data_IF_083866982277
#
_entry.id   IF_083866982277
#
_cell.length_a   1.000
_cell.length_b   1.000
_cell.length_c   1.000
_cell.angle_alpha   90.00
_cell.angle_beta   90.00
_cell.angle_gamma   90.00
#
_symmetry.space_group_name_H-M   'P 1'
#
loop_
_entity.id
_entity.type
_entity.pdbx_description
1 polymer ?
#
# COMPACT_ATOMS: atom_id res chain seq x y z
N UNK A 1 -24.70 -13.29 -6.05
CA UNK A 1 -23.04 -14.41 -5.92
C UNK A 1 -23.34 -14.57 -7.34
N UNK A 2 -21.86 -13.84 -7.76
CA UNK A 2 -21.37 -14.13 -9.28
C UNK A 2 -19.83 -14.31 -9.19
N UNK A 3 -19.39 -15.62 -10.01
CA UNK A 3 -18.16 -16.70 -9.93
C UNK A 3 -18.07 -16.37 -11.34
N UNK A 4 -16.42 -16.04 -12.12
CA UNK A 4 -16.02 -16.38 -12.83
C UNK A 4 -14.52 -17.06 -12.51
N UNK A 5 -13.89 -18.31 -13.43
CA UNK A 5 -12.79 -18.33 -14.19
C UNK A 5 -11.81 -18.86 -15.06
N UNK A 6 -10.85 -18.14 -15.20
CA UNK A 6 -10.16 -17.94 -16.47
C UNK A 6 -8.77 -18.94 -16.26
N UNK A 7 -8.71 -20.53 -17.37
CA UNK A 7 -7.31 -20.96 -17.02
C UNK A 7 -6.74 -20.29 -18.63
N UNK A 8 -5.43 -19.97 -18.51
CA UNK A 8 -5.36 -19.77 -20.31
C UNK A 8 -4.06 -20.18 -20.18
N UNK A 9 -4.15 -21.15 -21.49
CA UNK A 9 -2.71 -22.04 -21.94
C UNK A 9 -2.88 -21.96 -23.63
N UNK A 10 -1.70 -21.60 -23.87
CA UNK A 10 -1.19 -21.09 -25.30
C UNK A 10 0.00 -21.95 -26.18
N UNK A 11 -0.15 -22.62 -26.75
CA UNK A 11 1.15 -22.75 -28.11
C UNK A 11 1.40 -21.82 -28.42
N UNK A 12 0.76 -20.55 -28.12
CA UNK A 12 1.07 -19.27 -29.14
C UNK A 12 1.78 -18.30 -28.38
N UNK A 13 2.30 -18.45 -26.97
CA UNK A 13 3.59 -17.53 -26.70
C UNK A 13 3.10 -16.16 -25.51
N UNK A 14 1.68 -15.42 -26.09
CA UNK A 14 1.08 -14.68 -25.18
C UNK A 14 -0.32 -15.12 -24.73
N UNK A 15 -0.65 -15.77 -23.67
CA UNK A 15 -1.78 -16.33 -23.19
C UNK A 15 -2.45 -15.07 -22.33
N UNK A 16 -4.34 -14.46 -22.88
CA UNK A 16 -4.60 -13.57 -22.03
C UNK A 16 -6.22 -13.66 -21.62
N UNK A 17 -5.95 -13.82 -20.12
CA UNK A 17 -6.91 -13.86 -19.50
C UNK A 17 -7.49 -12.50 -18.56
N UNK A 18 -8.74 -12.39 -19.13
CA UNK A 18 -9.94 -11.53 -18.92
C UNK A 18 -11.04 -11.46 -17.93
N UNK A 19 -11.82 -11.26 -17.08
CA UNK A 19 -12.85 -11.70 -16.16
C UNK A 19 -13.28 -10.17 -16.31
N UNK A 20 -14.70 -9.71 -15.69
CA UNK A 20 -15.70 -8.74 -15.41
C UNK A 20 -16.99 -8.75 -14.77
N UNK A 21 -17.00 -8.51 -13.62
CA UNK A 21 -18.30 -8.89 -12.96
C UNK A 21 -18.92 -7.53 -12.64
N UNK A 22 -20.22 -7.38 -12.31
CA UNK A 22 -20.73 -5.99 -11.79
C UNK A 22 -22.16 -6.66 -10.90
N UNK A 23 -21.66 -6.34 -9.83
CA UNK A 23 -23.07 -6.58 -9.10
C UNK A 23 -24.15 -5.90 -8.78
N UNK A 24 -24.37 -4.77 -8.98
CA UNK A 24 -25.19 -3.65 -9.09
C UNK A 24 -26.10 -3.10 -7.77
N UNK A 25 -27.60 -3.53 -7.58
CA UNK A 25 -28.02 -2.99 -6.47
C UNK A 25 -28.03 -4.22 -5.44
N UNK A 26 -27.79 -4.29 -4.18
CA UNK A 26 -27.88 -5.33 -3.55
C UNK A 26 -26.67 -5.84 -2.28
N UNK A 27 -26.64 -7.16 -1.49
CA UNK A 27 -25.24 -7.49 -1.06
C UNK A 27 -24.50 -8.56 -2.42
N UNK A 28 -24.21 -8.09 -2.78
CA UNK A 28 -23.35 -8.92 -3.45
C UNK A 28 -22.35 -9.37 -3.33
N UNK A 29 -21.45 -11.01 -4.10
CA UNK A 29 -20.54 -11.74 -3.80
C UNK A 29 -19.77 -11.93 -5.24
N UNK A 30 -18.70 -11.48 -5.72
CA UNK A 30 -18.33 -11.21 -6.75
C UNK A 30 -16.63 -11.69 -6.40
N UNK A 31 -16.61 -13.11 -7.22
CA UNK A 31 -15.47 -13.66 -7.02
C UNK A 31 -14.35 -14.16 -8.38
N UNK A 32 -13.14 -14.18 -8.69
CA UNK A 32 -12.61 -14.23 -9.72
C UNK A 32 -11.64 -15.05 -9.26
N UNK A 33 -11.46 -16.22 -10.58
CA UNK A 33 -9.84 -17.16 -10.09
C UNK A 33 -9.18 -17.21 -11.18
N UNK A 34 -8.33 -16.48 -11.79
CA UNK A 34 -7.38 -16.31 -12.59
C UNK A 34 -6.28 -17.23 -12.84
N UNK A 35 -5.45 -17.80 -13.89
CA UNK A 35 -4.52 -18.65 -13.87
C UNK A 35 -3.93 -18.84 -15.24
N UNK A 36 -2.63 -19.02 -15.47
CA UNK A 36 -1.99 -18.97 -16.92
C UNK A 36 -0.79 -20.51 -16.58
N UNK A 37 -1.28 -21.64 -17.70
CA UNK A 37 0.06 -22.85 -17.16
C UNK A 37 1.54 -22.33 -17.40
N UNK A 38 2.25 -22.93 -17.05
CA UNK A 38 4.03 -22.89 -17.22
C UNK A 38 4.05 -24.61 -17.60
N UNK A 39 3.89 -24.77 -19.43
CA UNK A 39 4.05 -26.33 -19.71
C UNK A 39 5.01 -26.00 -20.51
N UNK A 40 6.02 -24.77 -20.97
CA UNK A 40 7.38 -24.38 -21.66
C UNK A 40 6.88 -23.47 -22.96
N UNK A 41 5.84 -23.28 -23.25
CA UNK A 41 5.07 -22.29 -24.32
C UNK A 41 4.65 -21.06 -24.31
N UNK A 42 4.53 -20.80 -22.92
CA UNK A 42 4.17 -18.88 -22.55
C UNK A 42 5.31 -18.37 -22.76
N UNK A 43 5.77 -17.64 -23.63
CA UNK A 43 6.69 -16.25 -23.33
C UNK A 43 6.33 -15.74 -22.33
N UNK A 44 5.06 -14.91 -22.55
CA UNK A 44 4.49 -13.91 -22.01
C UNK A 44 3.11 -14.38 -21.51
N UNK A 45 2.73 -14.08 -19.83
CA UNK A 45 1.25 -13.99 -19.56
C UNK A 45 0.47 -12.67 -19.30
N UNK A 46 -0.51 -12.92 -19.54
CA UNK A 46 -1.36 -11.08 -18.90
C UNK A 46 -2.79 -11.55 -18.43
N UNK A 47 -3.04 -11.38 -17.00
CA UNK A 47 -4.12 -11.37 -16.41
C UNK A 47 -4.74 -10.28 -15.88
N UNK A 48 -6.34 -9.96 -15.96
CA UNK A 48 -6.95 -9.44 -15.35
C UNK A 48 -8.00 -9.04 -15.12
N UNK A 49 -8.45 -8.70 -13.79
CA UNK A 49 -9.82 -8.68 -13.05
C UNK A 49 -10.35 -7.42 -12.74
N UNK A 50 -11.73 -7.29 -13.31
CA UNK A 50 -12.81 -5.93 -12.80
C UNK A 50 -13.49 -6.64 -12.62
N UNK A 51 -13.68 -6.06 -11.09
CA UNK A 51 -15.12 -6.10 -10.20
C UNK A 51 -15.55 -5.09 -9.64
N UNK A 52 -16.84 -4.75 -10.06
CA UNK A 52 -17.56 -3.55 -9.11
C UNK A 52 -18.83 -3.99 -8.51
N UNK A 53 -18.70 -3.54 -7.05
CA UNK A 53 -20.09 -4.24 -5.95
C UNK A 53 -21.08 -3.28 -6.69
N UNK A 54 -21.04 -2.00 -6.51
CA UNK A 54 -22.26 -1.21 -6.96
C UNK A 54 -22.89 -0.53 -5.46
N UNK A 55 -24.16 -0.90 -5.56
CA UNK A 55 -24.86 -0.55 -4.13
C UNK A 55 -25.06 -1.51 -2.77
N UNK A 56 -24.81 -1.65 -1.80
CA UNK A 56 -25.15 -2.08 -0.43
C UNK A 56 -23.64 -2.91 -0.52
N UNK A 57 -23.45 -3.44 0.86
CA UNK A 57 -22.39 -4.15 1.56
C UNK A 57 -21.67 -5.25 0.74
N UNK A 58 -20.83 -5.25 -0.45
CA UNK A 58 -20.67 -6.20 -1.24
C UNK A 58 -18.73 -7.01 -0.49
N UNK A 59 -18.78 -7.87 -1.34
CA UNK A 59 -17.84 -9.05 -0.86
C UNK A 59 -17.20 -9.48 -1.99
N UNK A 60 -15.54 -8.62 -2.32
CA UNK A 60 -15.36 -8.59 -3.82
C UNK A 60 -14.23 -9.42 -3.47
N UNK A 61 -13.53 -10.24 -4.48
CA UNK A 61 -12.30 -11.32 -4.44
C UNK A 61 -11.67 -11.50 -5.52
N UNK A 62 -10.25 -11.16 -6.04
CA UNK A 62 -10.46 -11.59 -7.14
C UNK A 62 -8.45 -12.16 -6.87
N UNK A 63 -8.01 -13.29 -7.38
CA UNK A 63 -6.92 -14.48 -7.10
C UNK A 63 -6.34 -14.15 -8.62
N UNK A 64 -4.98 -14.18 -8.55
CA UNK A 64 -4.40 -14.47 -9.82
C UNK A 64 -2.97 -15.16 -9.91
N UNK A 65 -2.85 -16.20 -10.50
CA UNK A 65 -1.13 -16.82 -10.86
C UNK A 65 -1.12 -16.83 -12.27
N UNK A 66 0.21 -15.83 -12.23
CA UNK A 66 0.60 -15.53 -14.25
C UNK A 66 2.07 -15.66 -14.21
N UNK A 67 1.79 -17.21 -14.50
CA UNK A 67 2.93 -17.89 -15.08
C UNK A 67 3.62 -17.48 -16.29
N UNK A 68 4.89 -17.76 -16.51
CA UNK A 68 5.46 -17.23 -17.90
C UNK A 68 6.89 -17.25 -18.26
N UNK A 69 7.30 -18.05 -19.10
CA UNK A 69 8.64 -17.55 -19.23
C UNK A 69 9.74 -16.33 -19.54
N UNK A 70 8.86 -15.47 -20.12
CA UNK A 70 9.77 -13.98 -20.05
C UNK A 70 9.33 -12.88 -19.44
N UNK A 71 7.76 -13.06 -19.58
CA UNK A 71 7.02 -11.81 -18.71
C UNK A 71 5.53 -12.46 -18.29
N UNK A 72 5.13 -11.86 -16.76
CA UNK A 72 4.03 -12.26 -16.47
C UNK A 72 3.01 -10.75 -15.63
N UNK A 73 2.34 -10.55 -16.57
CA UNK A 73 1.27 -9.73 -16.25
C UNK A 73 0.29 -9.95 -15.08
N UNK A 74 -0.02 -9.75 -13.81
CA UNK A 74 -0.88 -9.66 -13.09
C UNK A 74 -1.88 -8.13 -12.77
N UNK A 75 -2.91 -7.89 -12.94
CA UNK A 75 -3.55 -6.89 -12.37
C UNK A 75 -5.09 -7.23 -12.44
N UNK A 76 -5.75 -6.77 -10.87
CA UNK A 76 -6.81 -6.91 -9.85
C UNK A 76 -7.47 -5.56 -9.77
N UNK A 77 -8.23 -4.67 -10.03
CA UNK A 77 -8.98 -3.63 -10.01
C UNK A 77 -10.40 -4.07 -9.54
N UNK A 78 -10.63 -3.52 -8.03
CA UNK A 78 -12.35 -3.94 -7.41
C UNK A 78 -12.18 -2.51 -6.78
N UNK A 79 -13.94 -2.52 -7.12
CA UNK A 79 -14.82 -0.85 -6.88
C UNK A 79 -15.61 -1.35 -6.04
N UNK A 80 -15.92 -1.08 -4.75
CA UNK A 80 -16.74 -1.85 -3.80
C UNK A 80 -17.81 -0.89 -4.05
N UNK A 81 -18.19 0.64 -4.03
CA UNK A 81 -18.95 1.66 -4.66
C UNK A 81 -19.37 2.29 -3.18
N UNK A 82 -20.95 1.57 -2.86
CA UNK A 82 -21.57 2.56 -1.78
C UNK A 82 -21.60 0.63 -1.05
N UNK A 83 -21.65 1.50 0.66
CA UNK A 83 -21.90 0.33 1.42
C UNK A 83 -20.95 0.24 2.31
N UNK A 84 -20.72 -0.90 2.80
CA UNK A 84 -19.59 -1.29 4.01
C UNK A 84 -19.12 -2.46 3.41
N UNK A 85 -17.88 -2.57 2.57
CA UNK A 85 -17.58 -3.10 1.75
C UNK A 85 -16.14 -4.29 2.29
N UNK A 86 -15.96 -5.02 1.38
CA UNK A 86 -15.05 -6.16 1.66
C UNK A 86 -14.24 -6.47 0.45
N UNK A 87 -13.27 -6.03 0.28
CA UNK A 87 -12.03 -6.00 -0.78
C UNK A 87 -10.85 -6.96 -0.51
N UNK A 88 -10.33 -7.66 -1.75
CA UNK A 88 -9.60 -8.67 -1.35
C UNK A 88 -9.00 -8.78 -2.52
N UNK A 89 -7.77 -8.52 -2.87
CA UNK A 89 -6.93 -9.11 -4.59
C UNK A 89 -5.99 -9.68 -3.92
N UNK A 90 -5.85 -10.61 -4.63
CA UNK A 90 -4.13 -11.91 -4.54
C UNK A 90 -3.68 -11.59 -5.98
N UNK A 91 -2.49 -11.67 -6.09
CA UNK A 91 -1.69 -11.83 -7.43
C UNK A 91 -0.23 -12.01 -7.25
N UNK A 92 0.11 -13.44 -7.77
CA UNK A 92 1.46 -13.79 -8.13
C UNK A 92 1.91 -14.37 -9.01
N UNK A 93 3.22 -13.97 -9.59
CA UNK A 93 3.64 -14.07 -10.66
C UNK A 93 4.30 -14.90 -10.29
N UNK A 94 5.01 -15.80 -11.61
CA UNK A 94 6.11 -16.93 -11.71
C UNK A 94 7.06 -16.92 -12.84
N UNK A 95 7.52 -16.22 -13.27
CA UNK A 95 8.72 -16.00 -14.56
C UNK A 95 9.97 -17.16 -14.56
N UNK A 96 10.43 -17.27 -15.55
CA UNK A 96 11.41 -18.31 -15.25
C UNK A 96 12.24 -17.47 -16.71
N UNK A 97 13.97 -17.27 -16.39
CA UNK A 97 15.07 -16.50 -17.06
C UNK A 97 14.70 -14.93 -17.26
N UNK A 98 15.51 -14.15 -16.84
CA UNK A 98 16.07 -12.80 -16.99
C UNK A 98 14.27 -12.12 -17.32
N UNK A 99 12.93 -12.49 -16.71
CA UNK A 99 12.31 -12.14 -16.97
C UNK A 99 11.35 -10.62 -16.28
N UNK A 100 10.28 -10.25 -16.50
CA UNK A 100 10.13 -8.73 -15.94
C UNK A 100 8.49 -9.32 -15.64
N UNK A 101 8.40 -9.29 -14.12
CA UNK A 101 7.17 -9.23 -13.65
C UNK A 101 6.51 -8.22 -12.84
N UNK A 102 5.35 -7.61 -13.36
CA UNK A 102 4.26 -6.58 -13.38
C UNK A 102 2.93 -7.18 -12.28
N UNK A 103 2.87 -7.00 -10.86
CA UNK A 103 1.85 -7.34 -10.60
C UNK A 103 1.19 -6.13 -10.11
N UNK A 104 0.12 -5.80 -9.84
CA UNK A 104 -0.90 -4.39 -9.71
C UNK A 104 -1.90 -4.85 -9.03
N UNK A 105 -2.41 -4.55 -7.77
CA UNK A 105 -3.74 -4.81 -7.01
C UNK A 105 -4.06 -3.47 -6.74
N UNK A 106 -5.73 -2.98 -7.50
CA UNK A 106 -6.28 -1.75 -7.53
C UNK A 106 -7.47 -1.96 -6.31
N UNK A 107 -7.49 -1.39 -5.14
CA UNK A 107 -9.00 -1.55 -4.33
C UNK A 107 -9.13 0.06 -4.11
N UNK A 108 -10.55 0.27 -4.39
CA UNK A 108 -11.29 1.27 -3.70
C UNK A 108 -12.06 0.91 -3.43
N UNK A 109 -13.01 1.13 -1.87
CA UNK A 109 -13.93 0.64 -1.10
C UNK A 109 -14.51 1.86 -1.55
N UNK A 110 -14.92 3.29 -1.74
CA UNK A 110 -15.75 3.95 -1.83
C UNK A 110 -16.43 4.77 -0.81
N UNK A 111 -17.60 4.44 -0.42
CA UNK A 111 -18.34 5.27 0.63
C UNK A 111 -19.27 3.85 1.79
N UNK A 112 -18.66 4.26 2.93
CA UNK A 112 -19.03 3.37 3.93
C UNK A 112 -17.87 2.90 4.84
N UNK A 113 -17.44 2.01 5.47
CA UNK A 113 -16.85 1.30 6.54
C UNK A 113 -16.32 0.56 5.84
N UNK A 114 -15.17 0.28 5.01
CA UNK A 114 -14.48 -0.91 3.91
C UNK A 114 -13.25 -1.34 4.73
N UNK A 115 -13.51 -3.09 4.06
CA UNK A 115 -11.90 -3.18 4.59
C UNK A 115 -11.31 -3.55 3.36
N UNK A 116 -10.21 -3.59 3.05
CA UNK A 116 -9.52 -3.50 2.15
C UNK A 116 -8.45 -4.37 2.13
N UNK A 117 -7.89 -5.72 1.52
CA UNK A 117 -6.97 -6.55 1.27
C UNK A 117 -6.09 -6.62 0.17
N UNK A 118 -4.73 -6.44 0.25
CA UNK A 118 -4.06 -6.42 -0.79
C UNK A 118 -2.89 -7.31 -0.92
N UNK A 119 -2.60 -7.83 -1.53
CA UNK A 119 -1.00 -9.07 -1.77
C UNK A 119 -0.57 -8.95 -3.11
N UNK A 120 0.38 -8.60 -3.09
CA UNK A 120 1.42 -8.44 -4.44
C UNK A 120 2.59 -9.35 -4.12
N UNK A 121 2.72 -10.58 -5.46
CA UNK A 121 4.01 -10.80 -5.03
C UNK A 121 4.71 -11.52 -6.62
N UNK A 122 5.55 -10.49 -6.91
CA UNK A 122 6.42 -10.51 -8.47
C UNK A 122 7.47 -11.25 -7.93
N UNK A 123 7.68 -12.11 -7.21
CA UNK A 123 8.85 -13.13 -7.27
C UNK A 123 8.70 -13.72 -7.98
N UNK A 124 10.63 -14.48 -8.74
CA UNK A 124 10.83 -15.14 -9.39
C UNK A 124 10.84 -16.63 -8.53
N UNK A 125 9.78 -17.69 -9.28
CA UNK A 125 10.34 -18.98 -8.89
C UNK A 125 10.84 -19.75 -9.94
N UNK A 126 12.22 -19.76 -8.88
CA UNK A 126 13.40 -21.20 -9.85
C UNK A 126 13.32 -21.85 -7.97
N UNK A 127 13.54 -23.48 -8.81
CA UNK A 127 13.61 -24.04 -7.80
C UNK A 127 15.04 -25.13 -8.24
N UNK A 128 16.20 -24.27 -9.25
CA UNK A 128 17.12 -25.14 -9.21
C UNK A 128 17.85 -23.56 -10.01
N UNK A 129 18.93 -22.78 -9.57
CA UNK A 129 20.13 -22.26 -10.24
C UNK A 129 20.40 -21.23 -9.79
N UNK A 130 21.75 -21.19 -9.43
CA UNK A 130 23.18 -20.60 -8.32
C UNK A 130 23.70 -19.38 -9.44
N UNK A 131 22.99 -18.75 -9.99
CA UNK A 131 23.14 -17.29 -10.31
C UNK A 131 22.72 -15.86 -9.79
N UNK A 132 23.78 -15.86 -9.15
CA UNK A 132 23.46 -14.10 -8.45
C UNK A 132 23.96 -13.14 -9.19
N UNK A 133 22.59 -13.39 -10.01
CA UNK A 133 22.32 -11.67 -10.55
C UNK A 133 21.39 -11.00 -9.69
N UNK A 134 22.01 -9.65 -8.83
CA UNK A 134 21.31 -8.99 -8.25
C UNK A 134 20.51 -7.87 -8.65
N UNK A 135 19.91 -8.09 -10.16
CA UNK A 135 19.39 -7.03 -11.10
C UNK A 135 17.97 -7.47 -10.81
N UNK A 136 17.46 -7.06 -9.76
CA UNK A 136 16.10 -7.01 -9.61
C UNK A 136 14.94 -6.98 -11.18
N UNK A 137 14.04 -7.42 -11.18
CA UNK A 137 13.16 -7.48 -12.33
C UNK A 137 11.69 -7.87 -11.98
N UNK A 138 10.98 -8.00 -10.75
CA UNK A 138 9.57 -7.97 -10.58
C UNK A 138 9.35 -6.47 -9.96
N UNK A 139 8.11 -5.97 -10.09
CA UNK A 139 7.08 -5.26 -9.29
C UNK A 139 5.80 -5.20 -9.01
N UNK A 140 5.79 -5.32 -7.73
CA UNK A 140 4.42 -5.81 -6.88
C UNK A 140 4.11 -4.57 -6.36
N UNK A 141 3.04 -3.84 -7.21
CA UNK A 141 2.19 -2.93 -6.32
C UNK A 141 1.07 -2.94 -6.03
N UNK A 142 0.73 -2.51 -4.64
CA UNK A 142 -0.54 -2.08 -4.33
C UNK A 142 -1.25 -0.82 -4.02
N UNK A 143 -2.37 -0.61 -4.66
CA UNK A 143 -3.02 1.39 -4.50
C UNK A 143 -4.24 0.76 -3.70
N UNK A 144 -4.54 1.33 -3.08
CA UNK A 144 -5.24 1.16 -2.01
C UNK A 144 -6.21 2.27 -1.55
N UNK A 145 -7.55 2.84 -1.59
CA UNK A 145 -8.26 3.98 -1.45
C UNK A 145 -9.57 3.40 -1.44
N UNK A 146 -9.26 4.09 0.59
CA UNK A 146 -10.66 3.40 1.50
C UNK A 146 -11.81 4.91 1.06
N UNK A 147 -11.57 5.65 1.36
CA UNK A 147 -12.87 6.26 0.34
C UNK A 147 -13.31 7.48 1.91
N UNK A 148 -14.40 7.47 1.67
CA UNK A 148 -15.33 7.86 2.97
C UNK A 148 -15.81 6.46 3.57
N UNK A 149 -15.11 6.97 4.94
CA UNK A 149 -15.58 6.07 6.13
C UNK A 149 -14.74 5.88 7.03
N UNK A 150 -14.65 4.60 8.18
CA UNK A 150 -13.57 4.43 9.22
C UNK A 150 -12.74 2.98 8.17
N UNK A 151 -12.24 3.10 7.52
CA UNK A 151 -11.66 1.80 6.67
C UNK A 151 -10.84 0.94 7.36
N UNK A 152 -10.02 0.38 6.71
CA UNK A 152 -9.11 -0.63 7.42
C UNK A 152 -8.48 -1.04 6.23
N UNK A 153 -7.30 -0.23 5.93
CA UNK A 153 -6.29 -1.07 4.81
C UNK A 153 -5.13 -1.95 4.96
N UNK A 154 -5.03 -2.72 4.68
CA UNK A 154 -3.82 -3.67 4.52
C UNK A 154 -3.17 -4.28 2.90
N UNK A 155 -2.03 -3.52 2.72
CA UNK A 155 -1.28 -3.99 1.65
C UNK A 155 0.17 -4.92 2.08
N UNK A 156 0.26 -5.40 1.02
CA UNK A 156 1.28 -6.92 1.85
C UNK A 156 1.98 -7.20 0.02
N UNK A 157 3.05 -6.56 0.18
CA UNK A 157 4.25 -6.76 -0.99
C UNK A 157 5.23 -7.46 -0.39
N UNK A 158 5.25 -8.90 -1.05
CA UNK A 158 6.03 -9.95 -0.71
C UNK A 158 7.68 -9.36 -0.77
N UNK A 159 8.70 -9.94 -0.16
CA UNK A 159 9.99 -9.55 0.25
C UNK A 159 10.71 -10.09 -1.36
N UNK A 160 11.67 -9.37 -1.68
CA UNK A 160 12.23 -9.47 -2.97
C UNK A 160 11.50 -9.51 -4.36
N UNK A 161 10.04 -8.64 -4.01
CA UNK A 161 9.05 -8.39 -5.05
C UNK A 161 9.43 -7.09 -5.78
N UNK A 162 9.89 -6.07 -4.64
CA UNK A 162 10.71 -4.34 -5.35
C UNK A 162 9.66 -3.75 -5.67
N UNK A 163 8.59 -3.98 -5.13
CA UNK A 163 7.61 -3.11 -5.56
C UNK A 163 6.90 -1.99 -3.87
N UNK A 164 6.41 -1.46 -4.00
CA UNK A 164 5.79 -0.64 -3.01
C UNK A 164 4.27 -0.27 -2.84
N UNK A 165 3.83 0.06 -1.69
CA UNK A 165 2.12 0.12 -1.06
C UNK A 165 1.82 1.49 -1.32
N UNK A 166 0.92 1.45 -1.90
CA UNK A 166 0.47 3.37 -1.81
C UNK A 166 -1.20 2.86 -1.17
N UNK A 167 -1.37 3.48 -0.02
CA UNK A 167 -2.23 3.54 0.84
C UNK A 167 -3.20 4.64 1.35
N UNK A 168 -4.49 5.00 0.68
CA UNK A 168 -5.45 6.38 1.30
C UNK A 168 -6.05 5.87 2.08
N UNK A 169 -6.28 6.49 3.22
CA UNK A 169 -7.66 6.35 4.40
C UNK A 169 -8.68 6.95 3.80
N UNK A 170 -8.37 8.11 3.53
CA UNK A 170 -9.84 9.30 2.78
C UNK A 170 -10.29 9.97 4.13
N UNK A 171 -11.35 9.78 4.38
CA UNK A 171 -12.21 10.67 5.28
C UNK A 171 -12.74 10.10 6.51
N UNK A 172 -12.42 9.92 7.12
CA UNK A 172 -13.13 9.23 8.58
C UNK A 172 -11.85 8.93 9.56
N UNK A 173 -11.73 7.84 10.51
CA UNK A 173 -10.77 7.46 11.29
C UNK A 173 -10.22 6.09 10.99
N UNK A 174 -9.35 5.91 10.08
CA UNK A 174 -8.86 5.20 9.44
C UNK A 174 -7.18 4.61 9.82
N UNK A 175 -7.62 2.96 9.48
CA UNK A 175 -5.96 2.23 9.99
C UNK A 175 -5.67 1.56 8.72
N UNK A 176 -4.11 2.42 8.46
CA UNK A 176 -3.81 2.06 7.21
C UNK A 176 -2.20 0.87 7.30
N UNK A 177 -2.02 -0.10 6.94
CA UNK A 177 -0.47 -0.94 7.60
C UNK A 177 -0.28 -1.72 5.85
N UNK A 178 1.16 -0.97 5.91
CA UNK A 178 1.92 -1.61 4.91
C UNK A 178 3.03 -2.71 5.47
N UNK A 179 2.99 -3.98 4.65
CA UNK A 179 3.95 -5.12 4.79
C UNK A 179 4.61 -5.51 3.53
N UNK A 180 5.81 -5.44 4.15
CA UNK A 180 6.92 -5.10 3.10
C UNK A 180 6.98 -4.24 2.07
N UNK A 181 7.65 -4.91 0.75
CA UNK A 181 7.70 -3.72 0.24
C UNK A 181 9.02 -2.36 0.89
N UNK A 182 9.23 -1.52 -0.45
CA UNK A 182 10.23 -0.62 -0.46
C UNK A 182 9.72 0.87 -0.85
N UNK A 183 9.94 2.45 0.27
CA UNK A 183 9.42 3.05 -0.86
C UNK A 183 7.34 3.14 -0.37
N UNK A 184 7.08 2.76 0.35
CA UNK A 184 5.52 2.55 0.71
C UNK A 184 5.07 4.37 1.25
N UNK A 185 4.14 4.85 0.39
CA UNK A 185 3.20 5.76 0.51
C UNK A 185 1.96 5.74 1.51
N UNK A 186 1.47 6.11 2.47
CA UNK A 186 0.36 6.05 3.43
C UNK A 186 0.01 7.02 3.76
N UNK A 187 -0.87 7.64 3.30
CA UNK A 187 -1.89 9.23 3.43
C UNK A 187 -3.07 8.84 4.48
N UNK A 188 -3.10 8.64 5.88
CA UNK A 188 -4.76 8.90 6.68
C UNK A 188 -5.54 9.54 5.98
N UNK A 189 -5.41 10.88 5.48
CA UNK A 189 -6.35 12.19 5.05
C UNK A 189 -6.96 12.45 6.41
N UNK A 190 -8.38 12.94 6.67
CA UNK A 190 -8.83 13.50 7.45
C UNK A 190 -9.64 12.45 8.66
N UNK A 191 -8.88 12.36 9.68
CA UNK A 191 -10.05 12.26 10.47
C UNK A 191 -8.61 11.63 12.25
N UNK A 192 -8.66 10.17 12.55
CA UNK A 192 -7.89 9.96 13.20
C UNK A 192 -7.45 9.07 12.91
N UNK A 193 -6.35 8.79 12.42
CA UNK A 193 -5.86 7.83 11.75
C UNK A 193 -4.45 7.11 12.68
N UNK A 194 -4.23 5.50 12.23
CA UNK A 194 -3.48 5.28 12.83
C UNK A 194 -3.27 4.31 11.23
N UNK A 195 -1.62 4.86 11.47
CA UNK A 195 -0.52 4.44 10.11
C UNK A 195 0.61 3.55 10.51
N UNK A 196 0.98 2.68 9.73
CA UNK A 196 1.78 1.67 10.24
C UNK A 196 2.52 1.17 9.02
N UNK A 197 3.94 1.59 8.66
CA UNK A 197 4.97 1.48 7.37
C UNK A 197 4.71 0.19 7.90
N UNK A 198 6.26 -0.03 7.04
CA UNK A 198 7.24 -0.89 6.99
C UNK A 198 8.29 -0.60 7.22
N UNK A 199 9.73 -1.78 7.10
CA UNK A 199 10.64 -1.74 6.69
C UNK A 199 10.86 -0.69 5.59
N UNK A 200 11.58 -0.05 5.35
CA UNK A 200 12.67 0.55 3.99
C UNK A 200 12.45 1.99 4.07
N UNK A 201 12.30 2.87 3.29
CA UNK A 201 12.19 4.60 3.53
C UNK A 201 10.66 5.02 3.10
N UNK A 202 9.57 4.84 3.91
CA UNK A 202 8.10 5.25 3.45
C UNK A 202 8.07 6.85 3.87
N UNK A 203 7.01 6.82 3.23
CA UNK A 203 6.35 8.05 3.46
C UNK A 203 5.04 8.22 4.04
N UNK A 204 5.29 8.75 5.48
CA UNK A 204 3.82 8.70 5.80
C UNK A 204 3.42 10.10 6.11
N UNK A 205 2.12 10.21 6.28
CA UNK A 205 0.96 10.97 6.40
C UNK A 205 -0.23 11.48 7.47
N UNK A 206 -0.02 11.82 8.46
CA UNK A 206 -1.77 11.46 9.10
C UNK A 206 -2.47 12.40 8.42
N UNK A 207 -1.94 13.38 7.66
CA UNK A 207 -3.30 14.42 7.46
C UNK A 207 -3.71 15.31 8.50
N UNK A 208 -5.07 15.85 8.35
CA UNK A 208 -5.93 16.32 9.12
C UNK A 208 -6.44 15.73 10.37
N UNK A 209 -5.64 15.77 11.85
CA UNK A 209 -6.69 15.23 13.38
C UNK A 209 -5.36 15.08 13.97
N UNK A 210 -5.43 14.17 14.57
CA UNK A 210 -4.84 13.02 15.40
C UNK A 210 -4.47 12.06 15.25
N UNK A 211 -3.67 11.97 15.13
CA UNK A 211 -3.23 10.82 13.90
C UNK A 211 -1.83 9.90 15.01
N UNK A 212 -1.87 8.81 14.58
CA UNK A 212 -0.71 8.26 15.25
C UNK A 212 -0.11 6.97 14.23
N UNK A 213 1.29 7.57 14.20
CA UNK A 213 2.23 6.89 13.37
C UNK A 213 3.12 6.60 13.73
N UNK A 214 3.56 5.06 12.59
CA UNK A 214 4.41 4.40 13.38
C UNK A 214 5.55 4.16 11.83
N UNK A 215 6.82 4.24 11.36
CA UNK A 215 7.38 3.96 11.05
C UNK A 215 7.96 2.62 10.16
N UNK A 216 8.05 1.79 11.05
CA UNK A 216 9.29 0.39 10.64
C UNK A 216 10.29 0.73 11.37
N UNK A 217 11.00 -0.23 10.53
CA UNK A 217 12.74 -0.05 10.53
C UNK A 217 13.05 0.13 8.93
N UNK A 218 13.59 1.46 9.10
CA UNK A 218 14.36 2.02 8.09
C UNK A 218 14.32 3.90 8.19
N UNK A 219 14.81 4.37 6.76
CA UNK A 219 15.17 5.87 7.28
C UNK A 219 13.33 6.27 6.33
N UNK A 220 12.50 7.05 7.36
CA UNK A 220 11.15 7.55 6.94
C UNK A 220 11.10 8.44 7.23
N UNK A 221 10.07 9.07 6.12
CA UNK A 221 9.76 10.36 5.92
C UNK A 221 8.59 10.86 6.64
N UNK A 222 8.47 11.56 7.79
CA UNK A 222 7.24 11.83 8.32
C UNK A 222 6.45 13.16 7.61
N UNK A 223 5.17 12.99 6.99
CA UNK A 223 5.22 14.75 6.53
C UNK A 223 3.99 15.37 7.49
N UNK A 224 4.85 16.70 7.74
CA UNK A 224 3.30 17.83 7.93
C UNK A 224 3.11 18.87 7.14
N UNK A 225 1.98 19.58 7.88
CA UNK A 225 1.38 20.63 7.17
C UNK A 225 0.76 21.85 7.77
N UNK A 226 0.51 22.69 7.77
CA UNK A 226 -0.17 23.64 8.54
C UNK A 226 -1.53 23.21 8.51
N UNK A 227 -2.22 22.97 9.45
CA UNK A 227 -3.73 22.25 9.64
C UNK A 227 -3.66 20.72 10.00
N UNK A 228 -2.73 20.07 10.13
CA UNK A 228 -2.42 19.09 10.05
C UNK A 228 -3.19 18.53 11.38
N UNK A 229 -2.47 18.98 12.86
CA UNK A 229 -3.16 19.16 14.02
C UNK A 229 -1.72 18.64 15.36
N UNK A 230 -2.62 17.31 15.33
CA UNK A 230 -1.64 16.83 17.03
C UNK A 230 -1.30 15.47 16.84
N UNK A 231 -0.25 14.94 16.14
CA UNK A 231 0.41 14.01 15.85
C UNK A 231 0.74 12.62 16.81
N UNK A 232 1.36 11.84 17.06
CA UNK A 232 2.35 10.92 17.72
C UNK A 232 2.74 10.29 16.71
N UNK A 233 4.72 10.41 16.82
CA UNK A 233 5.46 9.45 16.09
C UNK A 233 5.41 8.70 17.16
N UNK A 234 5.64 6.87 17.11
CA UNK A 234 6.02 6.18 17.90
C UNK A 234 7.12 5.76 18.39
N UNK A 235 7.97 5.62 16.79
CA UNK A 235 8.90 4.97 16.86
C UNK A 235 10.42 5.95 16.19
N UNK A 236 10.39 7.05 16.03
CA UNK A 236 10.92 7.91 15.17
C UNK A 236 12.34 8.01 15.93
N UNK A 237 13.25 7.57 15.12
CA UNK A 237 14.70 7.66 15.45
C UNK A 237 15.75 8.27 14.68
N UNK A 238 16.05 9.59 15.72
CA UNK A 238 17.38 10.63 15.47
C UNK A 238 18.17 9.90 14.48
N UNK A 239 18.74 10.67 13.82
CA UNK A 239 19.79 10.73 12.73
C UNK A 239 19.78 9.24 11.94
N UNK A 240 18.45 9.30 11.80
CA UNK A 240 17.66 8.27 10.55
C UNK A 240 16.38 8.60 10.11
N UNK A 241 15.80 8.94 10.50
CA UNK A 241 14.06 9.42 10.60
C UNK A 241 14.07 10.67 10.03
N UNK A 242 13.05 11.38 8.77
CA UNK A 242 13.22 12.63 9.33
C UNK A 242 11.75 13.13 8.85
N UNK A 243 11.49 14.29 9.33
CA UNK A 243 9.85 15.12 9.48
C UNK A 243 10.34 16.48 8.38
N UNK A 244 9.62 16.08 7.75
CA UNK A 244 9.37 16.85 6.33
C UNK A 244 8.00 17.97 6.50
N UNK A 245 8.23 19.01 6.67
CA UNK A 245 7.50 20.25 6.69
C UNK A 245 7.49 21.16 5.20
N UNK A 246 6.03 20.17 5.05
CA UNK A 246 5.74 20.55 3.56
C UNK A 246 4.95 22.33 3.51
N UNK A 247 4.87 22.81 4.62
CA UNK A 247 4.13 23.74 4.94
C UNK A 247 3.70 24.22 6.29
N UNK A 248 4.27 25.75 6.74
CA UNK A 248 3.74 26.08 8.05
C UNK A 248 5.30 26.59 8.93
N UNK A 249 6.48 26.14 8.48
CA UNK A 249 7.17 26.50 9.03
C UNK A 249 8.23 26.65 7.93
N UNK A 250 8.81 27.78 7.76
CA UNK A 250 10.44 28.42 6.61
C UNK A 250 11.86 27.48 7.37
N UNK A 251 11.78 27.32 8.49
CA UNK A 251 12.94 26.54 8.90
C UNK A 251 12.96 26.19 10.69
N UNK A 252 13.81 25.66 11.26
CA UNK A 252 14.07 25.40 12.17
C UNK A 252 13.56 26.39 13.47
N UNK A 253 14.55 27.44 12.95
CA UNK A 253 14.04 28.51 13.78
C UNK A 253 12.42 29.18 14.07
N UNK A 254 11.56 28.86 12.90
CA UNK A 254 10.69 29.22 13.58
C UNK A 254 9.64 28.07 14.09
N UNK A 255 10.39 26.80 14.53
CA UNK A 255 9.87 25.95 15.57
C UNK A 255 10.12 26.58 16.96
N UNK A 256 9.34 25.52 18.48
CA UNK A 256 9.55 24.71 19.56
C UNK A 256 9.91 23.79 19.42
N UNK A 257 10.66 23.31 20.32
CA UNK A 257 11.03 21.87 20.82
C UNK A 257 11.08 21.98 22.16
N UNK A 258 10.21 20.93 23.02
CA UNK A 258 9.64 21.39 24.29
C UNK A 258 9.93 19.61 24.85
N UNK A 259 10.59 19.61 26.16
CA UNK A 259 10.79 18.36 26.74
C UNK A 259 9.66 18.08 27.63
N UNK A 260 9.06 16.68 27.30
CA UNK A 260 7.87 16.30 27.95
C UNK A 260 8.28 15.06 28.92
N UNK A 261 9.76 14.61 29.29
CA UNK A 261 9.98 13.95 30.20
C UNK A 261 10.84 12.58 29.21
N UNK A 262 9.96 11.60 29.48
CA UNK A 262 10.29 10.74 28.48
C UNK A 262 9.79 11.26 26.66
N UNK A 263 9.33 12.25 26.42
CA UNK A 263 8.85 12.13 25.08
C UNK A 263 9.31 13.56 24.93
N UNK A 264 9.50 13.91 23.53
CA UNK A 264 9.82 15.23 23.03
C UNK A 264 8.19 15.85 22.02
N UNK A 265 8.34 17.09 22.22
CA UNK A 265 6.51 17.81 21.81
C UNK A 265 7.20 19.04 20.83
N UNK A 266 6.96 18.93 19.44
CA UNK A 266 7.59 19.60 18.51
C UNK A 266 6.11 20.58 18.08
N UNK A 267 6.82 21.59 18.02
CA UNK A 267 5.43 22.76 17.56
C UNK A 267 5.77 24.00 16.46
N UNK A 268 5.00 23.71 15.87
CA UNK A 268 5.28 25.11 14.61
C UNK A 268 3.32 25.44 14.22
N UNK A 269 3.14 27.02 14.02
CA UNK A 269 2.17 27.16 13.31
C UNK A 269 0.84 26.56 14.06
N UNK A 270 0.02 26.04 14.06
CA UNK A 270 -1.16 25.57 14.43
C UNK A 270 -0.59 23.59 14.70
N UNK A 271 0.35 23.35 14.40
CA UNK A 271 1.01 21.66 14.38
C UNK A 271 1.79 21.72 15.42
N UNK A 272 1.39 20.10 15.73
CA UNK A 272 1.92 19.96 17.44
C UNK A 272 2.27 18.26 17.04
N UNK A 273 3.36 17.86 16.85
CA UNK A 273 3.91 16.33 16.96
C UNK A 273 4.74 16.10 17.98
N UNK A 274 4.07 15.16 18.71
CA UNK A 274 4.71 14.39 19.83
C UNK A 274 5.78 13.14 19.34
N UNK A 275 6.84 13.18 19.52
CA UNK A 275 7.73 12.25 19.40
C UNK A 275 8.00 11.26 20.65
N UNK A 276 7.01 9.75 21.04
CA UNK A 276 7.71 8.94 21.81
C UNK A 276 8.35 8.61 22.33
N UNK A 277 8.78 8.52 23.37
CA UNK A 277 10.48 7.97 23.55
C UNK A 277 11.55 8.82 23.43
N UNK A 278 11.72 10.01 22.71
CA UNK A 278 12.44 10.50 21.80
C UNK A 278 13.10 12.05 23.12
N UNK A 279 14.53 12.39 23.04
CA UNK A 279 15.24 12.54 24.18
C UNK A 279 15.20 14.29 23.21
N UNK A 280 14.79 15.54 23.63
CA UNK A 280 14.48 16.39 23.27
C UNK A 280 15.70 17.44 22.93
N UNK A 281 16.87 16.84 23.53
CA UNK A 281 18.18 17.03 23.63
C UNK A 281 18.76 16.56 21.81
N UNK A 282 18.30 16.02 21.38
CA UNK A 282 18.85 14.78 20.24
C UNK A 282 18.35 15.59 18.96
N UNK A 283 16.80 16.14 19.40
CA UNK A 283 16.52 17.22 18.28
C UNK A 283 16.98 18.30 17.79
N UNK A 284 17.24 18.15 16.00
CA UNK A 284 17.88 19.40 15.75
C UNK A 284 17.44 19.87 14.39
N UNK A 285 18.41 21.12 13.83
CA UNK A 285 17.85 21.02 12.30
C UNK A 285 17.89 19.69 11.15
N UNK A 286 18.84 18.65 11.92
CA UNK A 286 19.34 17.65 10.51
C UNK A 286 17.96 17.26 10.26
N UNK A 287 17.08 16.83 11.19
CA UNK A 287 15.85 15.89 11.73
C UNK A 287 14.74 16.90 10.62
N UNK A 288 15.12 17.59 10.33
CA UNK A 288 13.53 18.46 9.51
C UNK A 288 14.07 18.54 7.77
N UNK A 289 13.88 17.97 7.04
CA UNK A 289 13.28 19.02 5.93
C UNK A 289 12.27 19.78 5.28
N UNK A 290 12.26 21.05 4.75
CA UNK A 290 11.83 22.49 4.53
C UNK A 290 11.37 22.71 3.22
N UNK A 291 10.10 22.69 2.81
CA UNK A 291 9.64 22.52 1.77
C UNK A 291 9.53 24.21 1.62
#
# INVERSE_FOLDING_TARGET
>A
MLWASTYVDSNSGAPEGRNTLVGGAGHDTLIVDNFSSLDGENYASTLTSQLSGGSGNDSLTATMLALAECSAVATNFLDGGSGDDMLSASATSGAYLDAYSVIENTLIGGAGHDILTAFADANYYHLEDDYGDPAFRGSAHNLLDGGFGNDVLTAIAAAGSGGFSELHGGAGNDALTAIGGEDNLLDGGAGRDTLTGSDGTDLIRGGTGADCLTGGDGAEQFIFATGDGSDRLLDFEDGLDLIRIAAGAAGFSAMTVIDQGLDTLVRFANVAVVLEGVDAALIDAGDFLFG
#
